data_IF_480162779485
#
_entry.id   IF_480162779485
#
_cell.length_a   1.000
_cell.length_b   1.000
_cell.length_c   1.000
_cell.angle_alpha   90.00
_cell.angle_beta   90.00
_cell.angle_gamma   90.00
#
_symmetry.space_group_name_H-M   'P 1'
#
loop_
_entity.id
_entity.type
_entity.pdbx_description
1 polymer ?
#
# COMPACT_ATOMS: atom_id res chain seq x y z
N UNK A 1 -24.10 14.46 5.02
CA UNK A 1 -23.98 14.01 7.04
C UNK A 1 -22.57 12.90 7.43
N UNK A 2 -22.58 12.16 6.27
CA UNK A 2 -21.34 11.19 6.55
C UNK A 2 -19.72 11.54 6.53
N UNK A 3 -19.10 12.87 5.78
CA UNK A 3 -18.14 13.80 6.34
C UNK A 3 -18.40 14.43 7.46
N UNK A 4 -19.71 14.99 7.98
CA UNK A 4 -19.72 15.14 9.22
C UNK A 4 -19.16 14.33 10.38
N UNK A 5 -19.82 13.03 10.41
CA UNK A 5 -19.50 11.84 10.99
C UNK A 5 -18.11 11.19 11.15
N UNK A 6 -17.48 11.81 10.55
CA UNK A 6 -15.92 11.26 10.13
C UNK A 6 -16.08 9.57 9.66
N UNK A 7 -16.94 9.08 9.46
CA UNK A 7 -16.86 7.91 8.76
C UNK A 7 -16.75 7.39 7.34
N UNK A 8 -16.60 8.88 6.96
CA UNK A 8 -15.59 9.03 4.93
C UNK A 8 -14.33 8.42 4.91
N UNK A 9 -13.53 8.85 5.73
CA UNK A 9 -12.17 8.52 5.76
C UNK A 9 -12.26 6.80 5.45
N UNK A 10 -12.47 6.36 6.54
CA UNK A 10 -12.11 4.87 6.99
C UNK A 10 -12.84 4.50 5.74
N UNK A 11 -14.23 4.32 5.36
CA UNK A 11 -15.22 3.84 4.06
C UNK A 11 -14.46 4.00 2.82
N UNK A 12 -13.95 5.31 2.44
CA UNK A 12 -13.42 5.34 1.18
C UNK A 12 -11.72 4.80 1.26
N UNK A 13 -10.60 5.30 2.42
CA UNK A 13 -9.93 4.38 2.06
C UNK A 13 -9.63 3.32 2.75
N UNK A 14 -10.29 2.75 3.40
CA UNK A 14 -10.59 1.66 3.55
C UNK A 14 -11.38 0.23 3.08
N UNK A 15 -12.25 0.59 2.07
CA UNK A 15 -12.94 -0.68 1.25
C UNK A 15 -12.86 -0.11 -0.05
N UNK A 16 -13.27 1.29 -0.36
CA UNK A 16 -13.76 1.83 -1.90
C UNK A 16 -12.22 1.75 -2.36
N UNK A 17 -10.59 2.30 -2.15
CA UNK A 17 -9.91 2.32 -2.23
C UNK A 17 -9.43 1.33 -2.61
N UNK A 18 -9.69 0.05 -2.14
CA UNK A 18 -9.21 -1.72 -2.00
C UNK A 18 -10.08 -2.08 -3.47
N UNK A 19 -11.00 -1.69 -3.45
CA UNK A 19 -11.29 -1.99 -4.50
C UNK A 19 -12.23 -1.05 -5.94
N UNK A 20 -11.01 -0.19 -6.31
CA UNK A 20 -10.76 0.46 -7.08
C UNK A 20 -12.03 0.72 -8.40
N UNK A 21 -12.52 -0.76 -8.47
CA UNK A 21 -13.28 -0.79 -9.82
C UNK A 21 -14.32 -0.74 -9.78
N UNK A 22 -15.22 -1.18 -8.78
CA UNK A 22 -16.31 -1.25 -7.99
C UNK A 22 -16.81 0.60 -7.59
N UNK A 23 -15.44 1.22 -6.78
CA UNK A 23 -15.99 2.46 -6.51
C UNK A 23 -16.30 3.02 -7.65
N UNK A 24 -15.45 3.58 -8.96
CA UNK A 24 -16.05 4.11 -10.07
C UNK A 24 -17.47 3.35 -10.63
N UNK A 25 -17.62 2.19 -10.50
CA UNK A 25 -19.14 1.83 -10.95
C UNK A 25 -20.39 2.84 -10.02
N UNK A 26 -19.90 2.71 -8.56
CA UNK A 26 -20.94 3.49 -7.96
C UNK A 26 -20.50 4.97 -8.37
N UNK A 27 -19.86 5.54 -8.59
CA UNK A 27 -19.78 7.16 -8.81
C UNK A 27 -20.55 6.97 -10.16
N UNK A 28 -20.48 6.17 -11.12
CA UNK A 28 -21.05 6.62 -12.56
C UNK A 28 -22.42 6.01 -12.47
N UNK A 29 -22.85 5.18 -11.24
CA UNK A 29 -24.29 5.01 -10.66
C UNK A 29 -24.99 6.62 -9.86
N UNK A 30 -23.93 7.04 -9.36
CA UNK A 30 -24.34 8.30 -8.77
C UNK A 30 -24.18 9.57 -9.93
N UNK A 31 -23.76 9.44 -10.52
CA UNK A 31 -23.92 10.28 -11.61
C UNK A 31 -25.14 10.35 -12.45
N UNK A 32 -25.53 8.92 -13.07
CA UNK A 32 -26.85 8.35 -13.52
C UNK A 32 -27.78 9.23 -12.68
N UNK A 33 -27.95 8.81 -11.34
CA UNK A 33 -29.12 8.97 -10.74
C UNK A 33 -29.63 10.67 -10.57
N UNK A 34 -28.18 11.32 -10.41
CA UNK A 34 -27.95 12.56 -10.09
C UNK A 34 -28.80 13.41 -11.34
N UNK A 35 -28.14 12.65 -12.52
CA UNK A 35 -29.01 13.28 -14.40
C UNK A 35 -30.32 12.99 -13.97
N UNK A 36 -31.18 12.04 -13.45
CA UNK A 36 -32.61 11.66 -13.30
C UNK A 36 -33.27 12.64 -12.90
N UNK A 37 -32.30 12.94 -11.51
CA UNK A 37 -32.50 14.09 -10.60
C UNK A 37 -32.70 15.43 -10.96
N UNK A 38 -32.04 15.85 -12.08
CA UNK A 38 -31.85 17.00 -12.47
C UNK A 38 -32.83 17.58 -13.39
N UNK A 39 -33.31 16.41 -13.93
CA UNK A 39 -34.40 16.82 -15.41
C UNK A 39 -35.25 17.21 -15.24
N UNK A 40 -35.92 18.90 -15.63
CA UNK A 40 -36.97 19.80 -15.84
C UNK A 40 -38.04 19.07 -15.79
N UNK A 41 -37.77 18.49 -16.62
CA UNK A 41 -39.74 17.31 -17.28
C UNK A 41 -39.79 16.33 -16.90
N UNK A 42 -39.03 15.89 -15.75
CA UNK A 42 -39.54 14.13 -15.32
C UNK A 42 -39.41 14.21 -13.27
N UNK A 43 -39.19 15.45 -12.86
CA UNK A 43 -38.69 14.84 -11.42
C UNK A 43 -38.88 16.64 -10.78
N UNK A 44 -38.82 17.36 -10.88
CA UNK A 44 -38.82 18.28 -9.65
C UNK A 44 -38.14 18.46 -8.65
N UNK A 45 -37.11 17.64 -8.59
CA UNK A 45 -36.08 17.33 -7.30
C UNK A 45 -35.35 17.95 -6.88
N UNK A 46 -34.65 18.97 -8.02
CA UNK A 46 -34.48 20.23 -8.42
C UNK A 46 -33.36 20.11 -7.32
N UNK A 47 -31.64 20.17 -6.67
CA UNK A 47 -31.08 20.16 -5.92
C UNK A 47 -31.54 21.01 -4.91
N UNK A 48 -32.87 20.47 -3.77
CA UNK A 48 -32.88 20.88 -2.80
C UNK A 48 -33.01 20.15 -1.45
N UNK A 49 -31.85 18.78 -1.72
CA UNK A 49 -31.52 18.40 -0.48
C UNK A 49 -30.40 18.95 -0.26
N UNK A 50 -30.69 19.23 1.28
CA UNK A 50 -29.77 20.01 2.04
C UNK A 50 -28.53 19.35 3.10
N UNK A 51 -27.62 18.58 1.92
CA UNK A 51 -26.41 17.94 2.95
C UNK A 51 -26.54 16.81 3.76
N UNK A 52 -27.91 16.30 3.53
CA UNK A 52 -28.21 15.04 3.84
C UNK A 52 -28.80 14.03 2.93
N UNK A 53 -28.02 13.46 2.43
CA UNK A 53 -27.37 12.43 1.24
C UNK A 53 -27.50 10.80 1.88
N UNK A 54 -28.68 10.09 0.66
CA UNK A 54 -28.78 8.79 1.04
C UNK A 54 -29.95 8.29 1.91
N UNK A 55 -30.63 7.26 2.60
CA UNK A 55 -32.00 7.10 3.28
C UNK A 55 -31.90 7.79 4.25
N UNK A 56 -31.21 9.32 4.89
CA UNK A 56 -31.82 10.29 5.91
C UNK A 56 -32.55 11.19 4.77
N UNK A 57 -32.26 11.32 3.45
CA UNK A 57 -32.90 12.50 2.54
C UNK A 57 -34.49 12.39 2.66
N UNK A 58 -34.97 11.01 2.98
CA UNK A 58 -36.33 11.53 3.15
C UNK A 58 -36.85 12.15 3.67
N UNK A 59 -36.04 12.74 4.72
CA UNK A 59 -36.57 13.93 5.47
C UNK A 59 -36.49 15.16 5.11
N UNK A 60 -35.82 15.50 4.19
CA UNK A 60 -35.85 16.69 3.63
C UNK A 60 -36.48 17.05 2.25
N UNK A 61 -37.02 16.07 1.58
CA UNK A 61 -37.29 15.77 0.35
C UNK A 61 -39.16 16.00 0.13
N UNK A 62 -39.65 16.39 -0.66
CA UNK A 62 -41.02 16.58 -0.53
C UNK A 62 -41.49 15.66 -1.61
N UNK A 63 -40.79 15.05 -2.03
CA UNK A 63 -41.22 13.80 -3.39
C UNK A 63 -40.43 12.58 -2.79
N UNK A 64 -41.46 12.25 -1.78
CA UNK A 64 -40.68 10.62 -1.91
C UNK A 64 -40.66 9.47 -3.39
N UNK A 65 -41.45 9.25 -3.56
CA UNK A 65 -41.74 8.86 -5.30
C UNK A 65 -40.54 8.66 -5.74
N UNK A 66 -40.42 10.06 -6.24
CA UNK A 66 -39.10 10.27 -7.65
C UNK A 66 -37.75 10.15 -6.54
N UNK A 67 -37.47 10.26 -5.63
CA UNK A 67 -36.22 9.94 -4.71
C UNK A 67 -36.39 8.62 -4.25
N UNK A 68 -36.83 8.23 -4.33
CA UNK A 68 -36.97 6.47 -4.91
C UNK A 68 -36.01 6.17 -5.66
N UNK A 69 -37.33 6.38 -6.94
CA UNK A 69 -36.89 6.15 -8.08
C UNK A 69 -35.51 6.23 -8.30
N UNK A 70 -35.27 7.78 -8.07
CA UNK A 70 -33.64 7.76 -8.02
C UNK A 70 -32.38 7.38 -7.42
N UNK A 71 -32.80 7.09 -6.00
CA UNK A 71 -31.63 6.10 -5.29
C UNK A 71 -31.98 4.51 -5.72
N UNK A 72 -33.04 3.81 -6.75
CA UNK A 72 -33.05 2.76 -7.16
C UNK A 72 -32.42 2.62 -8.81
N UNK A 73 -32.53 3.83 -9.11
CA UNK A 73 -31.72 3.75 -10.98
C UNK A 73 -30.35 4.03 -10.12
N UNK A 74 -29.83 4.92 -9.75
CA UNK A 74 -28.20 4.65 -8.77
C UNK A 74 -27.76 4.30 -8.65
N UNK A 75 -28.49 2.22 -7.38
CA UNK A 75 -28.18 1.50 -7.31
C UNK A 75 -27.82 0.32 -8.04
N UNK A 76 -29.27 0.18 -9.07
CA UNK A 76 -29.22 -0.60 -10.05
C UNK A 76 -28.25 -0.11 -11.18
N UNK A 77 -27.97 1.08 -11.40
CA UNK A 77 -26.77 1.23 -12.32
C UNK A 77 -25.15 0.63 -12.20
N UNK A 78 -25.10 1.35 -10.80
CA UNK A 78 -23.86 0.70 -9.78
C UNK A 78 -23.56 -0.70 -10.17
N UNK A 79 -25.30 -1.74 -9.76
CA UNK A 79 -25.02 -2.91 -9.23
C UNK A 79 -24.85 -3.94 -10.63
N UNK A 80 -25.14 -2.80 -11.58
CA UNK A 80 -25.20 -3.62 -13.10
C UNK A 80 -24.06 -3.41 -13.58
N UNK A 81 -23.58 -2.23 -13.53
CA UNK A 81 -22.18 -2.12 -13.89
C UNK A 81 -20.99 -2.40 -13.49
N UNK A 82 -21.09 -3.22 -12.01
CA UNK A 82 -20.64 -3.64 -10.99
C UNK A 82 -20.12 -5.32 -11.68
N UNK A 83 -21.57 -5.59 -11.50
CA UNK A 83 -22.15 -7.45 -12.54
C UNK A 83 -21.88 -7.79 -13.75
N UNK A 84 -21.14 -6.38 -14.33
CA UNK A 84 -20.99 -6.66 -15.71
C UNK A 84 -19.11 -6.41 -15.77
N UNK A 85 -19.05 -5.53 -15.18
CA UNK A 85 -17.49 -5.10 -15.55
C UNK A 85 -16.37 -6.11 -14.32
N UNK A 86 -17.73 -6.58 -13.53
CA UNK A 86 -16.88 -7.10 -11.98
C UNK A 86 -17.00 -8.82 -12.44
N UNK A 87 -16.02 -9.42 -13.33
CA UNK A 87 -15.54 -10.10 -13.27
C UNK A 87 -14.59 -10.77 -12.27
N UNK A 88 -15.67 -12.15 -11.34
CA UNK A 88 -14.55 -12.14 -10.11
C UNK A 88 -13.06 -12.76 -10.76
N UNK A 89 -12.16 -12.15 -11.14
CA UNK A 89 -10.58 -12.43 -10.85
C UNK A 89 -10.51 -12.99 -9.85
N UNK A 90 -10.86 -14.30 -9.62
CA UNK A 90 -9.99 -15.45 -8.62
C UNK A 90 -8.96 -14.90 -8.39
N UNK A 91 -8.39 -14.96 -7.17
CA UNK A 91 -7.16 -13.99 -7.05
C UNK A 91 -6.15 -14.22 -8.15
N UNK A 92 -5.93 -13.01 -9.64
CA UNK A 92 -5.70 -13.26 -10.55
C UNK A 92 -4.63 -11.99 -10.44
N UNK A 93 -2.96 -12.27 -10.15
CA UNK A 93 -1.92 -12.95 -11.29
C UNK A 93 -2.31 -12.62 -12.37
N UNK A 94 -2.11 -11.21 -12.71
CA UNK A 94 -1.66 -11.37 -14.11
C UNK A 94 -2.37 -11.15 -15.36
N UNK A 95 -2.04 -10.05 -15.80
CA UNK A 95 -1.67 -10.14 -17.67
C UNK A 95 -2.26 -8.78 -18.48
N UNK A 96 -1.53 -7.94 -18.92
CA UNK A 96 -0.67 -8.28 -20.24
C UNK A 96 -0.24 -6.74 -20.56
N UNK A 97 0.96 -6.58 -20.52
CA UNK A 97 2.17 -6.56 -21.89
C UNK A 97 1.49 -6.18 -23.14
N UNK A 98 2.71 -4.84 -23.44
CA UNK A 98 3.15 -5.11 -24.97
C UNK A 98 4.75 -5.05 -24.88
N UNK A 99 5.47 -5.42 -25.87
CA UNK A 99 6.50 -5.97 -25.90
C UNK A 99 7.39 -5.23 -26.41
N UNK A 100 8.95 -5.24 -26.00
CA UNK A 100 9.87 -5.81 -26.44
C UNK A 100 11.93 -6.28 -25.81
N UNK A 101 11.57 -6.79 -26.69
CA UNK A 101 12.45 -8.44 -26.14
C UNK A 101 13.93 -7.93 -26.39
N UNK A 102 14.74 -8.17 -25.69
CA UNK A 102 16.38 -8.39 -25.85
C UNK A 102 17.04 -9.00 -24.68
N UNK A 103 17.17 -10.40 -24.87
CA UNK A 103 17.99 -10.93 -23.69
C UNK A 103 19.37 -10.63 -24.17
N UNK A 104 20.46 -10.70 -22.77
CA UNK A 104 21.27 -11.83 -23.10
C UNK A 104 21.31 -12.40 -21.98
N UNK A 105 21.18 -13.78 -22.14
CA UNK A 105 21.69 -14.87 -21.20
C UNK A 105 22.28 -14.88 -19.98
N UNK A 106 21.91 -16.32 -19.20
CA UNK A 106 21.93 -17.25 -18.13
C UNK A 106 22.64 -17.27 -17.77
N UNK A 107 24.07 -16.64 -16.79
CA UNK A 107 24.99 -17.65 -16.19
C UNK A 107 24.72 -18.06 -14.92
N UNK A 108 24.66 -19.52 -14.82
CA UNK A 108 24.04 -20.05 -13.29
C UNK A 108 25.09 -19.16 -12.14
N UNK A 109 24.30 -19.42 -11.46
CA UNK A 109 24.94 -18.92 -9.61
C UNK A 109 24.21 -19.85 -8.39
N UNK A 110 24.05 -21.26 -9.47
CA UNK A 110 23.94 -22.38 -8.20
C UNK A 110 25.64 -22.86 -7.56
N UNK A 111 26.54 -21.43 -6.91
CA UNK A 111 27.32 -21.87 -5.95
C UNK A 111 27.64 -20.43 -5.30
N UNK A 112 27.14 -19.70 -4.14
CA UNK A 112 27.27 -18.68 -3.34
C UNK A 112 27.11 -19.33 -2.19
N UNK A 113 27.83 -20.15 -1.24
CA UNK A 113 27.92 -20.15 0.41
C UNK A 113 28.22 -18.86 0.78
N UNK A 114 27.49 -18.51 1.87
CA UNK A 114 27.67 -17.75 2.99
C UNK A 114 28.61 -16.44 2.91
N UNK A 115 28.03 -15.42 2.12
CA UNK A 115 28.30 -14.36 2.13
C UNK A 115 27.81 -13.19 2.20
N UNK A 116 26.98 -13.12 3.30
CA UNK A 116 25.91 -12.42 4.00
C UNK A 116 26.77 -11.19 4.05
N UNK A 117 26.70 -9.79 3.45
CA UNK A 117 27.63 -8.41 4.36
C UNK A 117 27.58 -8.33 5.52
N UNK A 118 28.62 -7.95 6.14
CA UNK A 118 28.80 -7.57 7.10
C UNK A 118 27.92 -6.43 7.86
N UNK A 119 27.33 -6.93 8.95
CA UNK A 119 26.27 -6.08 9.54
C UNK A 119 24.63 -6.38 9.03
N UNK A 120 24.17 -7.39 8.45
CA UNK A 120 23.08 -7.45 8.18
C UNK A 120 22.67 -8.73 8.85
N UNK A 121 22.95 -9.26 10.02
CA UNK A 121 22.81 -10.07 10.74
C UNK A 121 22.48 -9.82 12.57
N UNK A 122 21.98 -8.11 12.24
CA UNK A 122 21.64 -7.56 13.86
C UNK A 122 20.60 -8.05 13.95
N UNK A 123 19.60 -7.95 14.85
CA UNK A 123 18.34 -7.93 14.62
C UNK A 123 18.00 -6.48 15.00
N UNK A 124 16.74 -5.91 14.61
CA UNK A 124 16.78 -4.29 14.87
C UNK A 124 14.92 -4.50 15.23
N UNK A 125 13.88 -5.33 15.21
CA UNK A 125 12.68 -5.60 15.79
C UNK A 125 12.55 -6.92 16.25
N UNK A 126 11.83 -7.31 17.52
CA UNK A 126 12.13 -8.43 18.04
C UNK A 126 10.42 -8.48 18.43
N UNK A 127 10.00 -9.56 17.99
CA UNK A 127 8.78 -9.73 18.59
C UNK A 127 8.14 -11.37 19.10
N UNK A 128 6.88 -11.32 19.72
CA UNK A 128 6.20 -13.22 19.71
C UNK A 128 6.61 -13.59 18.82
N UNK A 129 6.37 -13.15 17.91
CA UNK A 129 6.25 -13.85 16.32
C UNK A 129 7.54 -14.02 14.84
N UNK A 130 8.93 -13.09 16.17
CA UNK A 130 10.12 -13.56 15.35
C UNK A 130 10.74 -12.21 14.83
N UNK A 131 11.75 -12.60 15.18
CA UNK A 131 12.78 -11.77 15.06
C UNK A 131 13.32 -10.83 13.70
N UNK A 132 12.93 -9.40 13.32
CA UNK A 132 13.31 -9.55 12.04
C UNK A 132 15.01 -8.42 11.91
N UNK A 133 15.81 -8.62 10.86
CA UNK A 133 16.92 -8.36 11.08
C UNK A 133 17.06 -7.55 10.14
N UNK A 134 18.44 -6.75 10.69
CA UNK A 134 18.51 -5.12 9.67
C UNK A 134 18.70 -6.00 8.05
N UNK A 135 17.53 -5.13 6.89
CA UNK A 135 17.77 -5.18 5.58
C UNK A 135 18.99 -4.45 4.82
N UNK A 136 19.88 -3.31 5.15
CA UNK A 136 20.82 -3.13 4.72
C UNK A 136 22.11 -2.40 5.72
N UNK A 137 23.65 -2.32 5.70
CA UNK A 137 24.62 -1.88 6.28
C UNK A 137 24.12 -0.16 6.49
N UNK A 138 24.25 0.35 7.63
CA UNK A 138 23.81 1.39 7.95
C UNK A 138 23.90 2.29 9.07
N UNK A 139 23.43 3.05 9.77
CA UNK A 139 23.12 3.58 11.01
C UNK A 139 21.66 3.37 11.66
N UNK A 140 21.07 3.02 12.63
CA UNK A 140 19.81 2.47 13.14
C UNK A 140 19.31 4.18 13.30
N UNK A 141 18.51 4.59 12.81
CA UNK A 141 17.98 5.51 13.81
C UNK A 141 16.05 5.27 14.23
N UNK A 142 15.81 5.20 15.34
CA UNK A 142 14.56 5.66 16.07
C UNK A 142 13.30 6.01 14.31
N UNK A 143 11.86 5.31 14.95
CA UNK A 143 10.96 5.95 14.00
C UNK A 143 10.64 6.93 13.78
N UNK A 144 10.46 7.79 15.01
CA UNK A 144 10.36 8.77 15.21
C UNK A 144 11.60 10.53 14.93
N UNK A 145 12.41 9.91 14.22
CA UNK A 145 13.36 10.08 13.93
C UNK A 145 13.96 10.28 12.20
N UNK A 146 13.17 9.61 11.74
CA UNK A 146 12.59 9.64 9.83
C UNK A 146 11.99 11.49 9.80
N UNK A 147 12.77 11.32 8.54
CA UNK A 147 12.12 12.93 8.49
C UNK A 147 11.06 12.70 7.27
N UNK A 148 10.30 12.15 8.04
CA UNK A 148 8.76 11.82 7.51
C UNK A 148 7.61 11.66 8.58
N UNK A 149 6.57 12.89 8.26
CA UNK A 149 5.37 12.46 9.45
C UNK A 149 4.54 11.28 9.26
N UNK A 150 4.60 10.55 8.30
CA UNK A 150 3.44 9.79 7.89
C UNK A 150 4.55 8.16 8.52
N UNK A 151 5.76 8.02 8.26
CA UNK A 151 6.41 7.00 9.39
C UNK A 151 6.76 7.38 10.50
N UNK A 152 7.11 8.64 10.79
CA UNK A 152 7.85 9.14 12.36
C UNK A 152 6.12 9.23 13.82
N UNK A 153 5.36 9.04 12.79
CA UNK A 153 4.27 9.05 13.44
C UNK A 153 3.89 7.45 14.41
N UNK A 154 4.16 6.54 13.82
CA UNK A 154 4.23 5.47 14.23
C UNK A 154 2.82 4.59 13.26
N UNK A 155 2.12 6.00 12.88
CA UNK A 155 0.76 5.06 12.39
C UNK A 155 0.58 4.21 11.52
N UNK A 156 1.55 4.06 10.77
CA UNK A 156 1.89 2.44 9.78
C UNK A 156 2.46 1.70 10.11
N UNK A 157 2.56 1.43 11.57
CA UNK A 157 3.60 0.54 12.47
C UNK A 157 4.43 0.82 13.04
N UNK A 158 5.13 -0.11 14.17
CA UNK A 158 6.25 0.55 14.56
C UNK A 158 7.96 0.07 13.63
N UNK A 159 8.58 0.55 13.97
CA UNK A 159 9.92 0.03 13.59
C UNK A 159 11.25 0.90 13.32
N UNK A 160 11.84 1.07 12.60
CA UNK A 160 13.08 1.63 12.63
C UNK A 160 13.88 2.13 10.97
N UNK A 161 14.17 3.25 11.02
CA UNK A 161 15.36 3.90 10.01
C UNK A 161 16.35 3.43 9.88
N UNK A 162 17.16 3.17 8.84
CA UNK A 162 18.24 3.28 8.59
C UNK A 162 19.20 4.06 7.75
N UNK A 163 20.08 5.00 8.19
CA UNK A 163 20.75 5.45 7.16
C UNK A 163 21.86 4.99 6.73
N UNK A 164 21.96 4.56 5.44
CA UNK A 164 22.49 3.75 3.76
C UNK A 164 23.97 3.93 4.80
N UNK A 165 25.10 2.97 5.21
CA UNK A 165 26.51 3.36 5.05
C UNK A 165 27.14 2.80 4.19
N UNK A 166 27.39 2.68 2.96
CA UNK A 166 27.78 2.19 1.63
C UNK A 166 26.79 1.04 1.03
N UNK A 167 26.96 0.11 0.24
CA UNK A 167 25.99 -0.49 -0.66
C UNK A 167 24.66 -0.30 -1.66
N UNK A 168 24.16 -0.72 -2.21
CA UNK A 168 23.34 -0.69 -2.99
C UNK A 168 22.46 -1.99 -2.95
N UNK A 169 22.45 -2.25 -2.24
CA UNK A 169 21.23 -3.52 -2.33
C UNK A 169 20.81 -3.81 -0.84
N UNK A 170 19.57 -3.68 -0.88
CA UNK A 170 18.39 -3.91 0.16
C UNK A 170 18.21 -5.75 -0.05
N UNK A 171 18.09 -6.32 1.53
CA UNK A 171 18.25 -7.35 1.50
C UNK A 171 16.89 -8.08 2.07
N UNK A 172 16.50 -8.65 2.27
CA UNK A 172 15.05 -9.50 2.89
C UNK A 172 15.67 -9.95 4.67
N UNK A 173 14.83 -8.79 5.40
CA UNK A 173 15.31 -8.84 7.22
C UNK A 173 14.93 -10.57 7.78
N UNK A 174 14.00 -11.39 6.87
CA UNK A 174 13.54 -12.57 7.98
C UNK A 174 12.71 -13.51 6.34
N UNK A 175 12.86 -14.44 6.70
CA UNK A 175 12.35 -15.24 5.96
C UNK A 175 10.92 -15.25 5.89
N UNK A 176 10.13 -15.18 4.66
CA UNK A 176 8.68 -15.16 4.60
C UNK A 176 8.00 -15.27 2.51
N UNK A 177 6.94 -14.71 2.46
CA UNK A 177 6.71 -14.62 1.31
C UNK A 177 6.30 -13.00 0.77
N UNK A 178 6.60 -12.51 -0.65
CA UNK A 178 6.84 -11.45 -0.75
C UNK A 178 5.05 -10.88 -1.38
N UNK A 179 4.62 -10.26 0.00
CA UNK A 179 3.33 -9.78 -0.08
C UNK A 179 2.36 -8.73 -1.23
N UNK A 180 3.46 -7.70 -1.93
CA UNK A 180 3.76 -6.58 -2.27
C UNK A 180 4.77 -6.18 -2.49
N UNK A 181 5.24 -5.66 -3.88
CA UNK A 181 6.78 -4.81 -4.63
C UNK A 181 5.67 -3.41 -5.36
N UNK A 182 6.07 -2.46 -4.95
CA UNK A 182 5.74 -0.65 -5.13
C UNK A 182 5.75 -1.14 -6.57
N UNK A 183 5.01 -0.07 -7.42
CA UNK A 183 5.17 0.26 -9.01
C UNK A 183 6.34 0.61 -9.25
N UNK A 184 6.69 1.82 -8.97
CA UNK A 184 7.89 2.66 -8.48
C UNK A 184 9.19 1.25 -7.98
N UNK A 185 9.03 0.71 -7.61
CA UNK A 185 9.94 -0.47 -7.08
C UNK A 185 10.69 0.10 -5.84
N UNK A 186 10.44 1.25 -5.02
CA UNK A 186 11.16 1.67 -4.16
C UNK A 186 10.64 0.94 -2.74
N UNK A 187 9.67 0.14 -2.92
CA UNK A 187 8.84 -0.70 -1.48
C UNK A 187 8.81 -2.09 -1.98
N UNK A 188 8.39 -3.22 -0.66
CA UNK A 188 8.53 -4.25 -0.52
C UNK A 188 7.95 -4.58 0.54
N UNK A 189 6.49 -5.45 0.41
CA UNK A 189 6.06 -5.99 1.73
C UNK A 189 6.07 -7.34 1.81
N UNK A 190 6.61 -7.56 2.92
CA UNK A 190 6.55 -9.41 3.15
C UNK A 190 5.76 -9.93 4.30
N UNK A 191 5.24 -10.63 4.33
CA UNK A 191 4.67 -11.43 5.08
C UNK A 191 5.68 -12.51 5.78
N UNK A 192 5.82 -12.54 6.71
CA UNK A 192 7.06 -13.43 7.57
C UNK A 192 6.04 -14.76 8.47
N UNK A 193 7.17 -15.15 9.35
CA UNK A 193 6.54 -16.18 10.16
C UNK A 193 5.65 -15.89 10.81
N UNK A 194 4.64 -16.37 11.70
CA UNK A 194 3.68 -16.36 12.82
C UNK A 194 3.04 -14.92 12.66
N UNK A 195 2.40 -14.73 11.20
CA UNK A 195 1.55 -13.34 10.34
C UNK A 195 2.08 -11.97 10.79
N UNK A 196 3.43 -11.86 10.62
CA UNK A 196 4.50 -10.98 10.89
C UNK A 196 3.98 -9.89 9.21
N UNK A 197 3.57 -8.80 9.45
CA UNK A 197 3.43 -8.13 8.20
C UNK A 197 4.45 -6.65 8.09
N UNK A 198 5.26 -6.94 7.42
CA UNK A 198 6.83 -6.34 7.08
C UNK A 198 6.85 -5.25 6.38
N UNK A 199 7.58 -4.19 6.11
CA UNK A 199 7.63 -3.53 5.11
C UNK A 199 8.88 -2.50 5.22
N UNK A 200 9.54 -2.95 3.86
CA UNK A 200 10.45 -2.32 3.27
C UNK A 200 10.53 -1.21 2.49
N UNK A 201 10.64 0.02 3.00
CA UNK A 201 10.54 1.18 2.09
C UNK A 201 11.81 1.76 1.70
N UNK A 202 12.37 2.16 0.66
CA UNK A 202 13.70 2.83 0.52
C UNK A 202 13.57 4.39 0.07
N UNK A 203 14.43 4.77 0.75
CA UNK A 203 14.31 6.55 0.52
C UNK A 203 12.62 7.23 1.15
N UNK A 204 12.79 8.57 1.45
CA UNK A 204 11.11 8.89 1.43
C UNK A 204 11.04 10.03 -0.03
N UNK A 205 9.43 10.02 -0.04
CA UNK A 205 9.11 10.02 -1.32
C UNK A 205 9.61 9.98 -2.63
N UNK A 206 9.84 8.70 -2.32
CA UNK A 206 10.88 8.15 -3.46
C UNK A 206 9.95 7.18 -4.91
N UNK A 207 8.39 7.17 -4.22
CA UNK A 207 7.70 7.03 -5.30
C UNK A 207 7.61 7.95 -6.33
N UNK A 208 7.89 9.45 -6.13
CA UNK A 208 8.34 9.78 -7.11
C UNK A 208 9.07 10.00 -8.50
N UNK A 209 10.31 9.45 -8.18
CA UNK A 209 11.17 9.00 -9.16
C UNK A 209 10.42 7.88 -10.05
N UNK A 210 9.50 6.95 -9.91
CA UNK A 210 8.54 6.63 -11.14
C UNK A 210 9.46 5.70 -11.30
N UNK A 211 10.29 4.70 -10.07
CA UNK A 211 11.30 3.72 -10.48
C UNK A 211 12.28 4.04 -10.92
N UNK A 212 13.02 5.34 -11.48
CA UNK A 212 14.44 5.56 -11.61
C UNK A 212 15.48 5.17 -10.71
N UNK A 213 16.37 4.71 -10.89
CA UNK A 213 17.28 4.42 -9.75
C UNK A 213 16.62 3.50 -8.89
N UNK A 214 15.40 2.02 -9.04
CA UNK A 214 15.56 1.23 -8.40
C UNK A 214 15.46 -0.08 -9.57
N UNK A 215 16.05 -1.21 -8.99
CA UNK A 215 15.90 -2.70 -9.93
C UNK A 215 15.68 -3.60 -8.76
N UNK A 216 14.46 -4.27 -8.62
CA UNK A 216 13.74 -5.42 -7.96
C UNK A 216 14.49 -6.36 -8.68
N UNK A 217 14.58 -7.25 -7.33
CA UNK A 217 15.25 -9.02 -7.40
C UNK A 217 14.10 -9.91 -7.26
N UNK A 218 12.76 -9.59 -7.10
CA UNK A 218 12.03 -10.30 -6.18
C UNK A 218 10.26 -9.54 -7.24
N UNK A 219 9.14 -10.50 -6.95
CA UNK A 219 8.10 -10.46 -7.22
C UNK A 219 6.92 -10.66 -6.03
N UNK A 220 5.89 -10.35 -6.76
CA UNK A 220 4.77 -10.76 -5.87
C UNK A 220 4.67 -12.17 -5.62
N UNK A 221 4.52 -12.73 -4.54
CA UNK A 221 4.35 -14.61 -4.28
C UNK A 221 5.62 -14.82 -4.05
N UNK A 222 6.70 -14.81 -4.18
CA UNK A 222 7.73 -15.41 -3.92
C UNK A 222 8.07 -14.71 -2.96
N UNK A 223 9.04 -16.34 -2.37
CA UNK A 223 9.13 -17.11 -1.33
C UNK A 223 10.46 -16.62 -1.15
N UNK A 224 11.14 -16.01 0.05
CA UNK A 224 12.20 -15.05 0.33
C UNK A 224 12.89 -15.74 1.35
N UNK A 225 14.13 -15.85 1.73
CA UNK A 225 14.87 -16.01 3.11
C UNK A 225 15.44 -15.04 3.15
N UNK A 226 16.07 -14.81 4.79
CA UNK A 226 16.14 -13.86 5.76
C UNK A 226 17.94 -13.56 4.28
N UNK A 227 18.57 -12.57 4.33
CA UNK A 227 19.47 -12.10 3.44
C UNK A 227 19.33 -12.23 2.22
N UNK A 228 17.99 -12.54 1.44
CA UNK A 228 18.30 -12.74 -0.49
C UNK A 228 17.89 -11.37 -0.44
N UNK A 229 18.47 -10.96 -1.23
CA UNK A 229 18.16 -9.59 -2.14
C UNK A 229 16.94 -8.86 -2.02
N UNK A 230 16.38 -8.17 -2.17
CA UNK A 230 14.99 -7.49 -2.36
C UNK A 230 15.40 -6.98 -3.40
N UNK A 231 15.66 -5.30 -3.20
CA UNK A 231 16.01 -4.24 -4.18
C UNK A 231 17.24 -3.82 -4.20
N UNK A 232 17.90 -3.17 -5.51
CA UNK A 232 18.66 -2.31 -5.77
C UNK A 232 18.31 -0.92 -6.01
N UNK A 233 19.19 0.15 -5.46
CA UNK A 233 19.08 1.07 -5.62
C UNK A 233 19.94 2.26 -5.69
N UNK A 234 19.97 3.36 -6.05
CA UNK A 234 20.84 4.41 -6.88
C UNK A 234 20.83 5.58 -5.57
N UNK A 235 21.84 5.81 -4.42
CA UNK A 235 21.62 6.49 -3.88
C UNK A 235 21.51 7.91 -3.97
N UNK A 236 23.13 7.87 -4.85
CA UNK A 236 23.23 9.26 -5.55
C UNK A 236 22.26 9.75 -7.02
N UNK A 237 21.32 8.92 -7.21
CA UNK A 237 20.03 9.46 -8.00
C UNK A 237 19.04 9.83 -6.83
N UNK A 238 18.71 9.06 -6.09
CA UNK A 238 17.77 9.60 -4.62
C UNK A 238 18.31 10.39 -4.61
N UNK A 239 19.25 11.10 -4.16
CA UNK A 239 19.91 12.58 -3.48
C UNK A 239 19.63 13.43 -4.22
N UNK A 240 20.14 13.30 -5.25
CA UNK A 240 20.15 14.49 -7.07
C UNK A 240 18.48 14.69 -6.74
N UNK A 241 17.25 13.64 -7.02
CA UNK A 241 16.17 13.99 -6.77
C UNK A 241 15.52 14.67 -5.80
N UNK A 242 16.25 15.09 -4.78
CA UNK A 242 15.93 15.79 -3.58
C UNK A 242 15.50 14.94 -2.17
N UNK A 243 15.59 13.79 -2.37
CA UNK A 243 15.00 12.77 -1.71
C UNK A 243 15.62 11.86 -0.30
N UNK A 244 15.67 11.90 0.40
CA UNK A 244 16.19 10.77 1.29
C UNK A 244 16.32 9.86 1.32
N UNK A 245 17.20 9.01 1.47
CA UNK A 245 17.90 7.73 0.92
C UNK A 245 17.80 6.45 2.44
N UNK A 246 17.21 7.15 3.81
CA UNK A 246 16.97 6.10 4.18
C UNK A 246 15.86 5.19 4.30
N UNK A 247 16.12 4.07 4.41
CA UNK A 247 15.81 2.78 4.30
C UNK A 247 14.77 2.39 5.68
N UNK A 248 13.32 2.58 5.47
CA UNK A 248 12.89 2.15 6.49
C UNK A 248 12.04 0.94 6.48
N UNK A 249 12.04 0.59 7.65
CA UNK A 249 12.08 -1.10 7.95
C UNK A 249 10.66 -1.27 9.43
N UNK A 250 9.47 -1.18 8.79
CA UNK A 250 8.21 -1.37 9.79
C UNK A 250 7.88 -2.76 9.92
N UNK A 251 7.33 -3.12 10.94
CA UNK A 251 6.52 -4.40 11.62
C UNK A 251 4.72 -3.24 11.40
N UNK A 252 3.96 -3.83 10.15
CA UNK A 252 2.94 -3.03 9.74
C UNK A 252 1.97 -3.15 10.68
N UNK A 253 1.54 -4.65 11.52
CA UNK A 253 0.77 -5.12 12.18
C UNK A 253 1.09 -5.23 13.48
N UNK A 254 2.33 -4.49 14.22
CA UNK A 254 2.82 -4.33 15.25
C UNK A 254 1.81 -4.32 16.64
N UNK A 255 0.84 -3.63 16.46
CA UNK A 255 -0.24 -3.47 17.05
C UNK A 255 -0.83 -5.45 17.71
N UNK A 256 -1.00 -6.08 16.74
CA UNK A 256 -0.88 -7.37 16.96
C UNK A 256 -0.28 -8.01 18.02
N UNK A 257 0.75 -7.55 18.80
CA UNK A 257 1.63 -7.94 19.69
C UNK A 257 1.99 -7.12 20.82
N UNK A 258 1.64 -7.89 21.79
CA UNK A 258 2.47 -6.84 22.88
C UNK A 258 3.57 -6.60 23.44
N UNK A 259 4.43 -7.34 23.06
CA UNK A 259 6.21 -7.28 23.03
C UNK A 259 7.03 -7.05 22.06
N UNK A 260 6.56 -6.24 21.05
CA UNK A 260 7.56 -5.60 20.34
C UNK A 260 8.36 -4.59 20.64
N UNK A 261 9.82 -5.00 20.49
CA UNK A 261 10.69 -4.20 20.69
C UNK A 261 11.24 -3.63 19.34
N UNK A 262 12.10 -2.89 19.58
CA UNK A 262 12.72 -2.25 18.20
C UNK A 262 14.04 -1.18 18.81
N UNK A 263 14.97 -1.45 17.76
CA UNK A 263 16.24 0.09 18.02
C UNK A 263 16.84 -0.37 19.38
N UNK A 264 16.72 1.07 20.42
CA UNK A 264 17.82 0.59 21.07
C UNK A 264 17.33 -0.46 22.30
N UNK A 265 15.97 -0.26 22.54
CA UNK A 265 14.96 -1.08 23.11
C UNK A 265 15.13 -2.90 22.89
N UNK A 266 15.86 -2.38 22.20
CA UNK A 266 16.08 -4.53 22.03
C UNK A 266 16.18 -5.51 23.34
N UNK A 267 16.82 -4.56 24.28
CA UNK A 267 17.88 -5.42 25.06
C UNK A 267 17.26 -5.31 26.45
N UNK A 268 16.34 -4.05 26.33
CA UNK A 268 15.63 -3.49 27.66
C UNK A 268 14.31 -4.70 28.12
#
# INVERSE_FOLDING_TARGET
LSAALGITEPAIFGVNMRFFKPFICGMIGGMAGALFGALPRATALGATAYGVTGIPGYLTINQPLTYTLLLLISCGIAFVLTWILWSEEAPETEKKTTAVQTTPEVGNLADAGSNVPLGLGVCVIRSSAGDIMKPINGDVIPYNKIPDPTFSSGALGQGVGIEPRGGDIVYSPCEGTISSVAESKHAVGITGPNGQEILVHVGIDTVDMNGDGFVDYVKEGDKVKAGQPLVKFDQEKIKKAGHSSVVVLLLTNSDDYDDVRYGENLNN
#
